data_IF_512490393592
#
_entry.id   IF_512490393592
#
_cell.length_a   1.000
_cell.length_b   1.000
_cell.length_c   1.000
_cell.angle_alpha   90.00
_cell.angle_beta   90.00
_cell.angle_gamma   90.00
#
_symmetry.space_group_name_H-M   'P 1'
#
loop_
_entity.id
_entity.type
_entity.pdbx_description
1 polymer ?
#
# COMPACT_ATOMS: atom_id res chain seq x y z
N UNK A 1 24.17 -83.46 35.51
CA UNK A 1 22.78 -82.73 35.37
C UNK A 1 23.63 -80.93 34.92
N UNK A 2 23.58 -80.91 33.96
CA UNK A 2 24.15 -79.55 33.19
C UNK A 2 22.78 -78.60 33.27
N UNK A 3 23.07 -77.78 33.79
CA UNK A 3 22.06 -76.06 33.56
C UNK A 3 22.65 -75.13 32.85
N UNK A 4 22.46 -75.04 31.37
CA UNK A 4 22.99 -73.74 30.79
C UNK A 4 22.20 -72.39 30.95
N UNK A 5 22.91 -71.35 30.95
CA UNK A 5 22.61 -70.36 30.55
C UNK A 5 21.61 -69.29 31.55
N UNK A 6 21.60 -67.66 31.58
CA UNK A 6 21.04 -67.17 30.31
C UNK A 6 21.98 -65.83 30.89
N UNK A 7 22.24 -65.21 30.06
CA UNK A 7 22.87 -63.90 29.64
C UNK A 7 21.72 -62.86 29.68
N UNK A 8 21.56 -62.19 30.60
CA UNK A 8 20.30 -60.88 29.91
C UNK A 8 20.47 -59.73 30.09
N UNK A 9 20.63 -59.40 28.14
CA UNK A 9 20.63 -58.25 28.07
C UNK A 9 19.81 -57.35 28.25
N UNK A 10 20.34 -55.81 29.02
CA UNK A 10 19.91 -55.34 29.18
C UNK A 10 19.28 -54.24 27.59
N UNK A 11 18.24 -54.37 27.28
CA UNK A 11 17.79 -53.56 26.22
C UNK A 11 17.83 -52.06 26.77
N UNK A 12 18.44 -50.96 26.16
CA UNK A 12 18.81 -49.45 25.90
C UNK A 12 17.24 -49.22 25.33
N UNK A 13 16.58 -48.66 26.14
CA UNK A 13 15.35 -47.52 25.34
C UNK A 13 15.82 -46.58 24.67
N UNK A 14 15.59 -46.46 22.98
CA UNK A 14 15.80 -45.44 22.57
C UNK A 14 14.81 -44.05 22.59
N UNK A 15 15.11 -43.48 22.87
CA UNK A 15 13.79 -42.13 23.02
C UNK A 15 13.98 -41.26 21.67
N UNK A 16 12.83 -42.04 20.90
CA UNK A 16 12.67 -41.33 19.76
C UNK A 16 12.30 -39.58 19.85
N UNK A 17 13.38 -38.70 19.82
CA UNK A 17 12.68 -37.04 19.74
C UNK A 17 11.81 -37.09 18.37
N UNK A 18 10.64 -36.51 18.62
CA UNK A 18 9.64 -36.41 17.48
C UNK A 18 10.72 -34.68 17.19
N UNK A 19 11.10 -34.22 15.79
CA UNK A 19 11.48 -32.92 15.77
C UNK A 19 9.92 -32.50 15.51
N UNK A 20 9.56 -31.60 15.84
CA UNK A 20 7.96 -30.75 15.09
C UNK A 20 8.64 -29.52 14.51
N UNK A 21 9.05 -29.80 13.07
CA UNK A 21 9.19 -29.20 12.11
C UNK A 21 8.00 -28.81 11.54
N UNK A 22 7.30 -27.51 12.41
CA UNK A 22 6.41 -26.27 12.47
C UNK A 22 7.36 -25.55 11.38
N UNK A 23 6.85 -26.19 9.55
CA UNK A 23 6.70 -24.90 8.71
C UNK A 23 5.21 -23.86 8.98
N UNK A 24 5.46 -22.70 9.06
CA UNK A 24 4.62 -21.50 9.49
C UNK A 24 4.49 -21.61 7.15
N UNK A 25 3.48 -22.64 7.16
CA UNK A 25 2.92 -22.21 5.88
C UNK A 25 2.41 -20.98 6.06
N UNK A 26 2.96 -20.11 5.75
CA UNK A 26 1.65 -18.92 4.94
C UNK A 26 0.71 -19.35 4.04
N UNK A 27 -0.29 -19.63 4.37
CA UNK A 27 -1.49 -19.61 3.44
C UNK A 27 -1.70 -18.31 2.74
N UNK A 28 -1.83 -17.92 1.39
CA UNK A 28 -2.60 -16.81 1.23
C UNK A 28 -3.20 -16.63 2.29
N UNK A 29 -3.60 -15.87 2.25
CA UNK A 29 -5.12 -14.92 3.00
C UNK A 29 -5.87 -14.87 2.12
N UNK A 30 -7.28 -14.85 2.93
CA UNK A 30 -8.42 -15.73 2.23
C UNK A 30 -9.13 -13.86 0.98
N UNK A 31 -9.43 -14.40 0.31
CA UNK A 31 -10.38 -13.25 -0.18
C UNK A 31 -10.84 -12.29 0.58
N UNK A 32 -11.85 -12.71 1.64
CA UNK A 32 -12.55 -11.42 2.38
C UNK A 32 -11.32 -10.71 3.25
N UNK A 33 -10.29 -11.53 3.62
CA UNK A 33 -9.24 -10.53 4.13
C UNK A 33 -8.93 -9.24 3.42
N UNK A 34 -8.14 -9.62 2.15
CA UNK A 34 -8.23 -8.79 1.25
C UNK A 34 -8.87 -7.72 0.82
N UNK A 35 -10.47 -7.87 0.90
CA UNK A 35 -11.38 -6.96 0.52
C UNK A 35 -11.88 -6.06 1.62
N UNK A 36 -11.56 -6.52 3.47
CA UNK A 36 -11.58 -6.17 4.24
C UNK A 36 -10.34 -5.35 4.35
N UNK A 37 -9.06 -5.20 3.89
CA UNK A 37 -7.84 -4.40 3.85
C UNK A 37 -8.07 -3.11 2.70
N UNK A 38 -8.67 -3.65 1.85
CA UNK A 38 -8.93 -2.48 1.01
C UNK A 38 -10.19 -1.62 1.20
N UNK A 39 -10.68 -1.94 1.69
CA UNK A 39 -12.06 -1.43 2.80
C UNK A 39 -11.52 -0.37 3.82
N UNK A 40 -10.69 -0.96 4.15
CA UNK A 40 -9.61 -0.48 5.23
C UNK A 40 -9.23 0.91 5.08
N UNK A 41 -7.87 0.14 3.64
CA UNK A 41 -7.64 1.30 3.27
C UNK A 41 -8.15 2.40 2.57
N UNK A 42 -9.40 2.37 2.21
CA UNK A 42 -10.21 3.59 1.53
C UNK A 42 -10.57 4.25 2.40
N UNK A 43 -11.29 3.52 3.55
CA UNK A 43 -11.66 4.72 4.32
C UNK A 43 -10.88 5.35 5.13
N UNK A 44 -9.64 4.68 5.82
CA UNK A 44 -8.52 5.40 6.39
C UNK A 44 -8.29 6.93 5.69
N UNK A 45 -7.91 6.46 4.71
CA UNK A 45 -7.18 7.39 3.45
C UNK A 45 -8.70 8.82 3.36
N UNK A 46 -9.86 8.41 3.09
CA UNK A 46 -10.43 9.43 2.97
C UNK A 46 -11.00 9.90 4.04
N UNK A 47 -10.89 9.59 5.08
CA UNK A 47 -11.07 10.08 6.52
C UNK A 47 -10.13 10.84 7.46
N UNK A 48 -8.85 10.31 6.77
CA UNK A 48 -7.11 11.43 7.37
C UNK A 48 -7.57 12.76 6.40
N UNK A 49 -8.32 12.85 5.14
CA UNK A 49 -8.13 13.82 4.13
C UNK A 49 -9.58 14.74 5.12
N UNK A 50 -10.68 13.98 4.86
CA UNK A 50 -11.63 15.00 4.98
C UNK A 50 -11.27 15.07 6.53
N UNK A 51 -10.68 14.86 7.43
CA UNK A 51 -10.17 15.41 8.68
C UNK A 51 -9.26 16.76 8.52
N UNK A 52 -8.10 16.68 7.66
CA UNK A 52 -7.07 17.13 7.44
C UNK A 52 -6.71 18.00 6.55
N UNK A 53 -7.43 17.95 5.36
CA UNK A 53 -7.29 18.89 4.52
C UNK A 53 -7.41 20.28 4.37
N UNK A 54 -8.16 20.95 5.74
CA UNK A 54 -8.27 22.08 5.95
C UNK A 54 -7.04 22.79 6.67
N UNK A 55 -6.48 22.11 7.01
CA UNK A 55 -4.96 22.56 7.74
C UNK A 55 -3.80 22.72 6.58
N UNK A 56 -3.86 22.23 5.44
CA UNK A 56 -2.76 22.17 4.32
C UNK A 56 -3.76 23.09 3.24
N UNK A 57 -4.87 23.01 3.03
CA UNK A 57 -5.28 23.49 1.75
C UNK A 57 -6.75 24.64 2.20
N UNK A 58 -7.17 25.20 1.28
CA UNK A 58 -8.43 25.89 1.59
C UNK A 58 -9.44 25.97 0.85
N UNK A 59 -9.29 25.02 -0.12
CA UNK A 59 -10.38 24.69 -1.01
C UNK A 59 -11.50 23.75 -0.03
N UNK A 60 -12.64 22.89 -0.28
CA UNK A 60 -13.30 21.89 0.48
C UNK A 60 -12.77 20.71 -0.33
N UNK A 61 -12.15 19.66 0.53
CA UNK A 61 -12.42 18.51 0.55
C UNK A 61 -13.50 17.79 -0.90
N UNK A 62 -12.87 16.72 -1.71
CA UNK A 62 -14.48 15.90 -2.34
C UNK A 62 -13.42 14.83 -2.53
N UNK A 63 -13.82 13.74 -2.09
CA UNK A 63 -13.68 12.15 -1.88
C UNK A 63 -13.49 12.13 -3.77
N UNK A 64 -12.88 11.19 -4.23
CA UNK A 64 -12.72 10.62 -5.46
C UNK A 64 -13.99 9.33 -5.64
N UNK A 65 -14.91 9.31 -6.75
CA UNK A 65 -15.54 7.89 -6.79
C UNK A 65 -14.84 6.56 -6.30
N UNK A 66 -14.91 5.84 -5.45
CA UNK A 66 -14.19 4.20 -5.62
C UNK A 66 -14.82 3.58 -6.90
N UNK A 67 -14.40 3.24 -7.46
CA UNK A 67 -14.94 2.33 -8.63
C UNK A 67 -14.74 0.61 -8.11
N UNK A 68 -13.50 0.43 -7.65
CA UNK A 68 -13.25 -0.36 -6.99
C UNK A 68 -11.92 -1.72 -7.84
N UNK A 69 -12.48 -3.11 -7.53
CA UNK A 69 -11.80 -3.63 -8.20
C UNK A 69 -12.66 -3.80 -9.88
N UNK A 70 -10.79 -4.20 -10.85
CA UNK A 70 -11.87 -4.78 -12.33
C UNK A 70 -10.53 -6.13 -12.72
N UNK A 71 -11.47 -6.77 -13.56
CA UNK A 71 -10.79 -7.32 -14.21
C UNK A 71 -10.26 -7.03 -16.02
N UNK A 72 -8.71 -6.72 -15.90
CA UNK A 72 -8.29 -6.13 -16.76
C UNK A 72 -8.08 -7.12 -18.34
N UNK A 73 -8.59 -8.57 -17.81
CA UNK A 73 -8.71 -9.58 -18.74
C UNK A 73 -9.99 -9.48 -19.27
N UNK A 74 -11.31 -9.29 -18.70
CA UNK A 74 -12.53 -9.18 -18.97
C UNK A 74 -12.84 -7.94 -20.60
N UNK A 75 -13.67 -8.49 -20.94
CA UNK A 75 -14.41 -7.68 -22.18
C UNK A 75 -14.98 -6.52 -21.69
N UNK A 76 -15.29 -6.77 -20.02
CA UNK A 76 -16.69 -5.63 -19.86
C UNK A 76 -15.45 -4.55 -18.70
N UNK A 77 -14.23 -4.61 -18.89
CA UNK A 77 -13.00 -3.52 -18.03
C UNK A 77 -13.46 -2.15 -18.38
N UNK A 78 -13.48 -1.32 -17.15
CA UNK A 78 -14.12 -0.08 -17.33
C UNK A 78 -12.68 0.90 -17.92
N UNK A 79 -13.69 2.01 -18.34
CA UNK A 79 -12.52 2.42 -19.41
C UNK A 79 -12.08 4.18 -18.34
N UNK A 80 -11.10 4.69 -18.64
CA UNK A 80 -11.13 5.90 -18.58
C UNK A 80 -10.45 7.12 -19.55
N UNK A 81 -11.29 8.35 -20.00
CA UNK A 81 -11.13 8.73 -21.23
C UNK A 81 -11.56 8.30 -22.55
N UNK A 82 -12.11 7.03 -22.50
CA UNK A 82 -12.93 6.15 -23.44
C UNK A 82 -12.08 4.80 -23.71
N UNK A 83 -10.63 5.31 -22.76
CA UNK A 83 -9.41 3.82 -22.83
C UNK A 83 -10.01 3.17 -21.79
N UNK A 84 -9.65 1.74 -22.70
CA UNK A 84 -9.99 0.45 -21.38
C UNK A 84 -8.71 0.31 -20.32
N UNK A 85 -8.74 0.18 -18.86
CA UNK A 85 -8.02 0.20 -18.01
C UNK A 85 -7.03 -1.08 -18.52
N UNK A 86 -5.45 -0.95 -17.88
CA UNK A 86 -4.66 -2.04 -18.59
C UNK A 86 -4.93 -2.52 -17.60
N UNK A 87 -4.28 -4.51 -17.50
CA UNK A 87 -4.35 -5.60 -17.41
C UNK A 87 -3.09 -5.41 -15.96
N UNK A 88 -3.00 -6.04 -14.96
CA UNK A 88 -1.90 -5.70 -13.77
C UNK A 88 -1.83 -3.98 -13.57
N UNK A 89 -2.93 -3.53 -13.18
CA UNK A 89 -2.57 -2.09 -12.88
C UNK A 89 -3.25 -1.60 -12.13
N UNK A 90 -3.35 -0.39 -11.82
CA UNK A 90 -4.45 0.38 -10.99
C UNK A 90 -4.21 2.15 -11.70
N UNK A 91 -5.43 3.11 -10.77
CA UNK A 91 -5.65 3.82 -11.87
C UNK A 91 -6.52 4.93 -10.81
N UNK A 92 -6.11 6.37 -10.61
CA UNK A 92 -7.03 7.12 -10.74
C UNK A 92 -7.89 7.79 -12.25
N UNK A 93 -8.42 8.08 -12.40
CA UNK A 93 -9.13 8.55 -13.84
C UNK A 93 -9.56 10.57 -13.26
N UNK A 94 -8.38 11.11 -14.25
CA UNK A 94 -8.18 12.54 -13.73
C UNK A 94 -9.23 13.54 -14.19
N UNK A 95 -10.09 12.87 -14.93
CA UNK A 95 -11.08 13.85 -15.99
C UNK A 95 -12.41 13.99 -15.13
N UNK A 96 -13.58 14.41 -16.05
CA UNK A 96 -15.01 14.12 -15.72
C UNK A 96 -15.38 13.31 -14.82
N UNK A 97 -14.87 11.51 -14.84
CA UNK A 97 -15.00 10.84 -14.45
C UNK A 97 -14.64 10.73 -12.84
N UNK A 98 -13.47 11.43 -12.76
CA UNK A 98 -12.86 11.26 -10.90
C UNK A 98 -13.28 10.15 -9.71
N UNK A 99 -12.48 9.25 -10.66
CA UNK A 99 -12.72 7.62 -10.09
C UNK A 99 -11.11 6.86 -9.80
N UNK A 100 -11.33 6.46 -8.69
CA UNK A 100 -10.17 5.23 -8.42
C UNK A 100 -10.61 3.60 -8.97
N UNK A 101 -9.52 2.92 -9.57
CA UNK A 101 -9.87 1.41 -9.73
C UNK A 101 -8.56 0.71 -9.89
N UNK A 102 -8.62 -0.48 -9.75
CA UNK A 102 -7.66 -1.64 -9.43
C UNK A 102 -7.54 -2.91 -10.05
N UNK A 103 -6.74 -3.05 -10.52
CA UNK A 103 -6.57 -4.17 -10.85
C UNK A 103 -6.51 -6.02 -10.23
N UNK A 104 -7.89 -6.52 -10.21
CA UNK A 104 -8.04 -7.37 -9.36
C UNK A 104 -6.54 -8.86 -9.06
N UNK A 105 -5.84 -8.63 -10.78
CA UNK A 105 -4.60 -9.68 -9.84
C UNK A 105 -3.80 -9.17 -9.70
N UNK A 106 -3.05 -7.80 -10.29
CA UNK A 106 -2.37 -6.96 -9.41
C UNK A 106 -2.30 -7.00 -8.12
N UNK A 107 -3.59 -6.36 -7.23
CA UNK A 107 -4.03 -6.75 -5.54
C UNK A 107 -3.63 -8.07 -5.16
N UNK A 108 -4.29 -9.02 -5.78
CA UNK A 108 -3.98 -10.43 -5.62
C UNK A 108 -2.46 -10.62 -5.49
N UNK A 109 -1.63 -10.63 -6.60
CA UNK A 109 -0.31 -10.98 -6.68
C UNK A 109 0.52 -10.23 -5.51
N UNK A 110 0.35 -8.90 -5.49
CA UNK A 110 1.34 -8.02 -4.36
C UNK A 110 0.71 -8.87 -2.65
N UNK A 111 -0.64 -8.98 -2.65
CA UNK A 111 -0.96 -9.15 -1.06
C UNK A 111 -0.21 -10.56 -0.84
N UNK A 112 -0.15 -11.14 -2.14
CA UNK A 112 0.81 -12.67 -1.39
C UNK A 112 2.13 -12.51 -0.80
N UNK A 113 2.57 -11.30 -0.80
CA UNK A 113 3.41 -11.05 -0.10
C UNK A 113 3.97 -10.26 0.98
N UNK A 114 2.66 -9.46 1.55
CA UNK A 114 2.05 -8.58 2.39
C UNK A 114 0.97 -7.67 2.49
N UNK A 115 0.06 -7.55 3.57
CA UNK A 115 -1.25 -7.44 3.44
C UNK A 115 -1.41 -5.76 3.12
N UNK A 116 -0.12 -5.01 3.06
CA UNK A 116 0.29 -3.36 3.50
C UNK A 116 0.24 -3.08 1.95
N UNK A 117 0.39 -4.45 0.89
CA UNK A 117 0.43 -4.04 -0.47
C UNK A 117 -0.75 -2.81 -0.43
N UNK A 118 -2.07 -3.51 -0.33
CA UNK A 118 -3.29 -3.12 -1.18
C UNK A 118 -3.57 -2.03 -0.40
N UNK A 119 -3.06 -1.72 0.63
CA UNK A 119 -3.05 -0.03 1.30
C UNK A 119 -1.96 0.91 0.48
N UNK A 120 -0.89 0.52 -0.05
CA UNK A 120 0.23 1.28 -0.66
C UNK A 120 -0.87 1.23 -2.14
N UNK A 121 -1.21 0.80 -2.76
CA UNK A 121 -2.17 0.92 -4.11
C UNK A 121 -3.13 1.57 -3.99
N UNK A 122 -3.98 1.59 -3.11
CA UNK A 122 -4.81 2.57 -2.40
C UNK A 122 -4.48 4.13 -2.63
N UNK A 123 -3.67 4.04 -1.86
CA UNK A 123 -2.96 5.48 -1.29
C UNK A 123 -2.46 6.26 -1.95
N UNK A 124 -1.83 5.40 -2.93
CA UNK A 124 -0.83 5.65 -3.78
C UNK A 124 -1.85 6.63 -5.17
N UNK A 125 -2.82 5.77 -5.74
CA UNK A 125 -4.15 5.94 -6.01
C UNK A 125 -4.83 7.26 -5.94
N UNK A 126 -4.73 7.49 -4.12
CA UNK A 126 -5.69 8.42 -3.54
C UNK A 126 -4.67 9.77 -3.65
N UNK A 127 -3.56 9.68 -3.53
CA UNK A 127 -2.24 10.40 -4.03
C UNK A 127 -2.78 11.41 -5.54
N UNK A 128 -2.75 10.38 -6.20
CA UNK A 128 -3.07 10.95 -7.87
C UNK A 128 -4.51 12.26 -7.94
N UNK A 129 -5.63 11.74 -6.61
CA UNK A 129 -6.60 12.24 -6.82
C UNK A 129 -6.40 13.75 -5.92
N UNK A 130 -5.65 13.41 -5.15
CA UNK A 130 -5.13 14.72 -3.79
C UNK A 130 -4.62 15.74 -5.11
N UNK A 131 -3.53 15.46 -6.38
CA UNK A 131 -2.76 16.33 -6.72
C UNK A 131 -4.10 16.94 -8.02
N UNK A 132 -4.91 15.85 -8.33
CA UNK A 132 -5.68 16.65 -9.03
C UNK A 132 -6.60 17.72 -8.28
N UNK A 133 -6.86 17.84 -6.84
CA UNK A 133 -7.22 19.02 -6.33
C UNK A 133 -6.40 19.68 -5.79
N UNK A 134 -5.26 19.74 -6.12
CA UNK A 134 -4.54 20.60 -5.95
C UNK A 134 -3.79 22.00 -6.53
N UNK A 135 -3.67 22.90 -6.64
CA UNK A 135 -3.19 24.08 -7.83
C UNK A 135 -1.99 23.62 -8.09
N UNK A 136 -1.36 24.21 -9.21
CA UNK A 136 -0.52 23.41 -10.19
C UNK A 136 0.75 23.84 -9.68
N UNK A 137 0.47 24.48 -8.59
CA UNK A 137 1.96 25.14 -8.16
C UNK A 137 2.55 24.23 -6.98
N UNK A 138 1.17 23.48 -6.70
CA UNK A 138 1.82 22.67 -4.95
C UNK A 138 2.02 20.68 -6.47
N UNK A 139 1.66 21.06 -7.39
CA UNK A 139 1.98 19.67 -8.05
C UNK A 139 3.88 20.13 -8.53
N UNK A 140 3.88 18.70 -7.58
CA UNK A 140 5.63 18.30 -8.76
C UNK A 140 5.55 18.15 -9.92
N UNK A 141 7.28 17.79 -10.82
CA UNK A 141 7.41 17.66 -11.75
C UNK A 141 7.52 15.93 -12.19
N UNK A 142 7.88 15.17 -11.11
CA UNK A 142 7.96 13.84 -10.53
C UNK A 142 6.26 13.59 -9.98
N UNK A 143 5.17 13.87 -10.77
CA UNK A 143 4.06 13.19 -10.36
C UNK A 143 3.77 12.05 -9.42
N UNK A 144 4.34 10.97 -10.01
CA UNK A 144 4.34 9.60 -9.56
C UNK A 144 5.06 9.30 -8.17
N UNK A 145 6.23 10.58 -8.35
CA UNK A 145 7.01 10.31 -6.45
C UNK A 145 6.16 11.27 -5.63
N UNK A 146 5.45 12.48 -6.21
CA UNK A 146 4.52 12.87 -4.89
C UNK A 146 3.66 12.34 -4.85
N UNK A 147 3.08 11.08 -4.95
CA UNK A 147 1.79 10.50 -5.31
C UNK A 147 2.31 9.30 -4.20
N UNK A 148 3.37 8.74 -4.70
CA UNK A 148 4.21 8.03 -3.48
C UNK A 148 4.46 8.42 -1.83
N UNK A 149 5.08 9.96 -1.72
CA UNK A 149 5.25 10.67 -0.74
C UNK A 149 3.82 11.03 -0.18
N UNK A 150 2.81 11.26 -1.01
CA UNK A 150 1.39 11.61 -0.18
C UNK A 150 0.67 10.46 0.32
N UNK A 151 1.10 8.78 -0.01
CA UNK A 151 0.51 7.64 0.11
C UNK A 151 1.27 7.43 1.83
N UNK A 152 2.45 7.71 1.52
CA UNK A 152 3.13 7.47 3.07
C UNK A 152 2.60 8.73 4.14
N UNK A 153 2.16 10.13 3.71
CA UNK A 153 1.99 10.75 4.54
C UNK A 153 0.42 10.27 5.39
N UNK A 154 -0.40 9.68 4.18
CA UNK A 154 -1.99 9.85 4.72
C UNK A 154 -1.88 8.42 5.28
N UNK A 155 -1.63 7.22 5.11
CA UNK A 155 -1.65 6.10 5.92
C UNK A 155 -0.33 6.47 7.02
N UNK A 156 0.46 6.95 7.43
CA UNK A 156 0.74 7.19 8.34
C UNK A 156 0.05 8.45 9.29
N UNK A 157 -0.40 9.11 8.61
CA UNK A 157 -1.69 10.04 9.12
C UNK A 157 -2.82 9.49 9.93
N UNK A 158 -3.50 8.53 9.09
CA UNK A 158 -4.72 7.42 9.37
C UNK A 158 -4.44 6.98 10.42
N UNK A 159 -2.76 5.80 10.42
CA UNK A 159 -2.75 5.71 11.37
C UNK A 159 -2.75 6.50 12.89
N UNK A 160 -1.95 7.15 12.79
CA UNK A 160 -1.98 8.14 14.16
C UNK A 160 -3.34 8.56 14.54
N UNK A 161 -4.45 8.77 13.60
CA UNK A 161 -5.76 8.94 13.54
C UNK A 161 -6.51 7.46 14.73
N UNK A 162 -5.79 6.25 14.07
CA UNK A 162 -6.49 5.24 14.51
C UNK A 162 -7.56 4.69 13.48
N UNK A 163 -7.58 4.89 12.22
CA UNK A 163 -8.29 4.53 11.46
C UNK A 163 -8.11 3.64 10.40
N UNK A 164 -6.29 3.55 10.66
CA UNK A 164 -5.54 2.25 9.54
C UNK A 164 -5.11 1.91 11.24
N UNK A 165 -4.76 0.38 11.11
CA UNK A 165 -3.83 0.44 11.79
C UNK A 165 -2.93 -0.76 11.33
N UNK A 166 -1.17 -0.03 11.61
CA UNK A 166 -0.08 -0.83 10.82
C UNK A 166 0.41 -1.98 11.61
N UNK A 167 0.45 -3.02 11.87
CA UNK A 167 1.04 -4.69 12.12
C UNK A 167 2.01 -4.21 11.86
N UNK A 168 2.97 -4.73 12.85
CA UNK A 168 5.01 -5.33 13.06
C UNK A 168 5.29 -6.03 11.49
N UNK A 169 5.61 -4.94 10.80
CA UNK A 169 6.12 -5.52 9.18
C UNK A 169 5.49 -4.79 8.55
N UNK A 170 4.26 -4.23 8.23
CA UNK A 170 4.08 -3.15 7.34
C UNK A 170 4.46 -2.74 6.37
N UNK A 171 5.53 -1.45 7.29
CA UNK A 171 5.91 -0.46 6.83
C UNK A 171 7.25 -0.86 5.68
N UNK A 172 7.16 -2.51 6.65
CA UNK A 172 8.66 -3.16 5.99
C UNK A 172 8.33 -4.14 4.22
N UNK A 173 6.90 -4.48 4.83
CA UNK A 173 6.31 -4.60 3.53
C UNK A 173 6.32 -4.29 2.54
N UNK A 174 5.89 -2.90 2.29
CA UNK A 174 5.66 -1.76 1.42
C UNK A 174 7.02 -1.55 1.44
N UNK A 175 8.32 -1.15 1.27
CA UNK A 175 9.06 -1.20 0.95
C UNK A 175 9.93 -1.75 0.34
N UNK A 176 9.41 -3.09 0.72
CA UNK A 176 9.94 -4.62 -0.04
C UNK A 176 8.79 -4.34 -1.51
N UNK A 177 7.58 -4.26 -1.29
CA UNK A 177 6.84 -3.94 -2.68
C UNK A 177 7.49 -3.43 -3.48
N UNK A 178 7.93 -2.01 -3.12
CA UNK A 178 8.18 -1.12 -3.82
C UNK A 178 9.31 -1.38 -4.81
N UNK A 179 10.30 -2.53 -3.63
CA UNK A 179 11.77 -2.99 -4.24
C UNK A 179 11.59 -4.20 -5.57
N UNK A 180 10.60 -4.86 -5.17
CA UNK A 180 10.36 -5.92 -5.48
C UNK A 180 9.69 -6.25 -7.04
N UNK A 181 8.39 -5.15 -6.78
CA UNK A 181 7.58 -5.09 -7.79
C UNK A 181 7.88 -3.98 -9.11
N UNK A 182 8.82 -3.50 -8.71
CA UNK A 182 9.94 -2.55 -9.80
C UNK A 182 9.96 -3.38 -10.96
N UNK A 183 9.34 -2.62 -12.08
CA UNK A 183 9.68 -2.83 -13.06
C UNK A 183 8.79 -4.38 -14.02
N UNK A 184 8.02 -4.75 -12.73
CA UNK A 184 7.25 -6.10 -12.83
C UNK A 184 5.75 -5.93 -13.35
N UNK A 185 5.09 -5.10 -13.17
CA UNK A 185 3.95 -4.79 -13.72
C UNK A 185 3.94 -3.20 -14.43
N UNK A 186 2.52 -2.94 -15.35
CA UNK A 186 2.71 -1.42 -15.33
C UNK A 186 2.49 -0.28 -14.63
N UNK A 187 2.08 -0.53 -13.41
CA UNK A 187 1.30 -0.29 -12.40
C UNK A 187 3.24 -0.34 -11.61
N UNK A 188 4.12 -0.83 -12.01
CA UNK A 188 5.84 -0.56 -11.10
C UNK A 188 6.25 0.03 -12.44
N UNK A 189 6.37 0.17 -13.46
CA UNK A 189 7.06 0.31 -14.70
C UNK A 189 8.39 1.75 -13.96
N UNK A 190 9.60 1.84 -13.95
CA UNK A 190 10.69 2.29 -13.75
C UNK A 190 9.92 4.03 -14.50
N UNK A 191 10.04 3.91 -16.32
CA UNK A 191 10.36 4.99 -16.31
C UNK A 191 8.94 5.46 -16.70
N UNK A 192 7.83 5.09 -15.76
CA UNK A 192 6.87 5.93 -15.54
C UNK A 192 6.69 6.05 -14.53
N UNK A 193 6.95 5.63 -13.17
CA UNK A 193 6.81 5.96 -11.46
C UNK A 193 7.95 6.16 -11.02
N UNK A 194 9.26 6.07 -11.77
CA UNK A 194 10.75 6.53 -11.48
C UNK A 194 11.52 5.45 -10.71
N UNK A 195 12.51 5.11 -10.43
CA UNK A 195 13.18 4.16 -9.72
C UNK A 195 12.78 3.65 -8.21
N UNK A 196 12.83 2.43 -8.12
CA UNK A 196 12.45 1.88 -6.95
C UNK A 196 13.44 2.35 -5.69
N UNK A 197 14.33 2.79 -5.54
CA UNK A 197 14.88 3.56 -4.54
C UNK A 197 13.76 5.44 -4.32
N UNK A 198 13.82 5.44 -5.80
CA UNK A 198 13.33 6.98 -5.63
C UNK A 198 11.74 6.48 -5.14
N UNK A 199 11.31 5.88 -5.08
CA UNK A 199 9.37 5.56 -4.49
C UNK A 199 9.91 5.14 -3.07
N UNK A 200 10.97 4.54 -2.70
CA UNK A 200 10.66 3.94 -1.25
C UNK A 200 11.58 5.34 -0.64
N UNK A 201 12.14 6.41 -1.21
CA UNK A 201 12.44 7.79 -0.31
C UNK A 201 11.36 8.60 -0.29
N UNK A 202 10.39 8.57 -1.53
CA UNK A 202 9.14 9.27 -1.76
C UNK A 202 8.08 9.28 -0.41
N UNK A 203 8.33 7.64 -0.61
CA UNK A 203 6.97 7.61 0.14
C UNK A 203 7.64 7.26 2.18
N UNK A 204 9.13 7.18 1.85
CA UNK A 204 9.24 7.34 3.45
C UNK A 204 9.95 9.17 4.25
N UNK A 205 9.52 9.80 3.27
CA UNK A 205 9.56 10.98 3.08
C UNK A 205 8.27 11.82 3.66
N UNK A 206 7.21 10.83 3.20
CA UNK A 206 5.57 11.11 3.23
C UNK A 206 5.30 11.07 5.07
N UNK A 207 6.07 9.45 4.94
CA UNK A 207 5.75 9.08 6.76
C UNK A 207 6.43 9.96 7.96
N UNK A 208 7.83 10.56 7.53
CA UNK A 208 8.41 10.64 8.43
C UNK A 208 8.35 12.23 8.57
N UNK A 209 7.73 13.25 7.57
CA UNK A 209 7.71 15.05 7.59
C UNK A 209 5.97 14.90 7.38
N UNK A 210 4.70 14.15 6.54
CA UNK A 210 4.00 14.35 6.41
C UNK A 210 3.49 15.11 5.20
N UNK A 211 2.27 15.67 4.97
CA UNK A 211 1.97 16.07 3.47
C UNK A 211 2.56 17.35 3.03
N UNK A 212 2.95 18.29 4.19
CA UNK A 212 3.85 19.09 3.91
C UNK A 212 5.16 18.99 3.00
N UNK A 213 6.02 17.69 4.02
CA UNK A 213 7.16 17.24 2.95
C UNK A 213 7.07 17.01 1.98
N UNK A 214 5.62 16.76 0.94
CA UNK A 214 5.16 16.20 -0.49
C UNK A 214 4.99 17.12 -1.23
N UNK A 215 5.15 18.89 -0.85
CA UNK A 215 4.61 19.78 -1.74
C UNK A 215 6.15 20.66 -1.66
N UNK A 216 6.16 21.65 -2.86
CA UNK A 216 7.36 22.09 -3.35
C UNK A 216 7.31 23.26 -2.29
N UNK A 217 8.64 23.72 -1.76
CA UNK A 217 8.98 24.29 -0.65
C UNK A 217 8.42 25.49 -0.65
N UNK A 218 8.23 25.82 -1.75
CA UNK A 218 7.72 27.26 -1.40
C UNK A 218 6.12 27.70 -1.73
N UNK A 219 5.50 26.50 -1.26
CA UNK A 219 4.35 26.45 -0.99
C UNK A 219 4.07 25.89 0.67
N UNK A 220 4.84 25.80 1.25
CA UNK A 220 4.58 25.15 2.21
C UNK A 220 4.77 26.43 3.06
N UNK A 221 5.51 27.16 2.67
CA UNK A 221 5.71 28.97 3.60
C UNK A 221 4.49 29.45 3.56
N UNK A 222 3.34 29.59 2.99
CA UNK A 222 2.40 30.60 2.48
C UNK A 222 0.98 29.97 3.76
N UNK A 223 1.14 29.04 3.92
CA UNK A 223 -0.11 28.29 5.13
C UNK A 223 0.52 28.44 6.49
N UNK A 224 2.13 28.99 6.87
CA UNK A 224 2.51 28.81 8.21
C UNK A 224 2.25 30.32 8.73
N UNK A 225 1.09 30.96 8.80
CA UNK A 225 1.26 32.40 9.48
C UNK A 225 0.64 31.36 11.37
N UNK A 226 1.84 31.26 12.29
CA UNK A 226 1.74 30.77 13.16
C UNK A 226 0.26 32.17 13.72
N UNK A 227 -0.30 31.83 14.74
CA UNK A 227 -1.16 31.97 15.16
C UNK A 227 0.16 33.26 16.41
N UNK A 228 -0.46 34.57 16.31
CA UNK A 228 0.10 35.52 17.76
C UNK A 228 -0.51 35.55 18.90
N UNK A 229 0.16 34.35 19.32
CA UNK A 229 -0.36 34.90 21.63
C UNK A 229 0.95 35.14 22.03
#
# INVERSE_FOLDING_TARGET
>A
MTHQLRVRVCAVLAAALLAVSGGYAYGAPARDDMDLDIETAVQGVDAFWDAHWSEFFTETYVPPTVLGEYDGASADVPTCDGEPLADDNAFYCRTDEDYLAWDTDLMRSGYRYGDAFVYLVVAHEWGHAIQNRLDAELQTVDAELQADCLAGAELEGAAQDGTVVFDSGDVDEVRTALVRDADQTPWTKEGDHGSASERVDAFATGQEVGVEGCLPQEASAEGASAPVR
#
